data_IF_926112642044
#
_entry.id   IF_926112642044
#
_cell.length_a   1.000
_cell.length_b   1.000
_cell.length_c   1.000
_cell.angle_alpha   90.00
_cell.angle_beta   90.00
_cell.angle_gamma   90.00
#
_symmetry.space_group_name_H-M   'P 1'
#
loop_
_entity.id
_entity.type
_entity.pdbx_description
1 polymer ?
#
# COMPACT_ATOMS: atom_id res chain seq x y z
N UNK A 1 -50.17 9.13 -26.71
CA UNK A 1 -49.36 8.29 -26.87
C UNK A 1 -48.58 8.24 -27.25
N UNK A 2 -48.41 9.22 -28.58
CA UNK A 2 -46.74 8.48 -29.86
C UNK A 2 -45.44 9.68 -28.85
N UNK A 3 -46.19 10.55 -28.40
CA UNK A 3 -45.15 11.23 -27.54
C UNK A 3 -44.31 10.96 -26.85
N UNK A 4 -45.30 9.72 -25.66
CA UNK A 4 -44.03 9.19 -24.55
C UNK A 4 -43.82 8.26 -24.99
N UNK A 5 -43.82 7.18 -26.26
CA UNK A 5 -42.97 6.46 -26.90
C UNK A 5 -41.53 6.58 -27.47
N UNK A 6 -41.95 8.31 -27.69
CA UNK A 6 -40.16 8.64 -28.24
C UNK A 6 -39.72 9.16 -27.10
N UNK A 7 -39.78 9.42 -26.20
CA UNK A 7 -39.32 9.85 -24.95
C UNK A 7 -38.34 8.37 -24.44
N UNK A 8 -39.76 7.42 -24.21
CA UNK A 8 -39.09 6.02 -24.21
C UNK A 8 -38.09 5.49 -24.72
N UNK A 9 -38.10 5.87 -26.27
CA UNK A 9 -36.81 4.69 -26.97
C UNK A 9 -35.71 5.91 -26.58
N UNK A 10 -35.39 7.59 -26.32
CA UNK A 10 -34.04 7.83 -26.28
C UNK A 10 -33.83 7.59 -24.85
N UNK A 11 -34.80 7.14 -23.78
CA UNK A 11 -34.14 6.98 -22.42
C UNK A 11 -33.91 5.53 -22.50
N UNK A 12 -34.21 4.71 -23.19
CA UNK A 12 -33.80 3.16 -23.38
C UNK A 12 -31.98 2.77 -23.24
N UNK A 13 -31.40 3.27 -24.43
CA UNK A 13 -29.99 3.30 -24.30
C UNK A 13 -29.07 3.77 -23.38
N UNK A 14 -29.55 5.11 -22.51
CA UNK A 14 -29.02 5.59 -21.12
C UNK A 14 -29.33 4.42 -19.79
N UNK A 15 -30.67 4.03 -19.97
CA UNK A 15 -31.05 2.48 -18.90
C UNK A 15 -30.41 2.25 -19.38
N UNK A 16 -29.87 1.00 -20.05
CA UNK A 16 -28.99 0.02 -20.81
C UNK A 16 -27.51 0.38 -20.28
N UNK A 17 -27.20 1.56 -20.35
CA UNK A 17 -25.75 1.81 -20.18
C UNK A 17 -25.40 1.82 -18.69
N UNK A 18 -26.39 2.53 -18.16
CA UNK A 18 -26.19 2.52 -16.59
C UNK A 18 -26.23 1.30 -16.11
N UNK A 19 -27.46 0.15 -16.67
CA UNK A 19 -27.22 -1.47 -15.97
C UNK A 19 -25.96 -1.92 -16.03
N UNK A 20 -25.37 -1.54 -17.29
CA UNK A 20 -24.00 -2.24 -18.04
C UNK A 20 -22.96 -2.10 -16.82
N UNK A 21 -23.10 -0.71 -16.54
CA UNK A 21 -21.78 -0.33 -15.56
C UNK A 21 -22.55 -0.74 -14.06
N UNK A 22 -23.68 -0.73 -13.39
CA UNK A 22 -24.11 -1.32 -12.51
C UNK A 22 -23.62 -3.00 -12.56
N UNK A 23 -23.98 -3.40 -13.57
CA UNK A 23 -23.77 -4.95 -13.51
C UNK A 23 -21.66 -4.81 -13.30
N UNK A 24 -20.86 -4.09 -14.63
CA UNK A 24 -19.27 -4.26 -14.43
C UNK A 24 -18.96 -3.65 -12.41
N UNK A 25 -19.93 -2.59 -12.22
CA UNK A 25 -20.04 -2.58 -10.39
C UNK A 25 -20.16 -3.63 -9.54
N UNK A 26 -21.16 -3.91 -9.56
CA UNK A 26 -21.47 -5.15 -8.80
C UNK A 26 -20.54 -5.87 -8.98
N UNK A 27 -19.87 -6.64 -10.42
CA UNK A 27 -19.12 -7.87 -10.43
C UNK A 27 -17.47 -7.56 -10.37
N UNK A 28 -17.17 -6.69 -9.19
CA UNK A 28 -15.96 -6.02 -9.19
C UNK A 28 -15.95 -7.09 -7.77
N UNK A 29 -14.37 -7.87 -7.67
CA UNK A 29 -14.34 -8.67 -6.25
C UNK A 29 -13.23 -7.67 -5.87
N UNK A 30 -13.16 -8.00 -4.14
CA UNK A 30 -12.40 -7.48 -3.56
C UNK A 30 -11.20 -7.69 -3.75
N UNK A 31 -10.36 -6.72 -3.39
CA UNK A 31 -9.04 -7.04 -3.73
C UNK A 31 -7.92 -8.04 -2.70
N UNK A 32 -8.83 -7.71 -1.97
CA UNK A 32 -8.30 -8.76 -0.41
C UNK A 32 -8.55 -10.02 -0.74
N UNK A 33 -9.35 -10.41 -1.39
CA UNK A 33 -9.63 -11.79 -1.79
C UNK A 33 -9.08 -12.24 -2.52
N UNK A 34 -8.88 -11.56 -3.73
CA UNK A 34 -7.99 -11.72 -4.79
C UNK A 34 -6.43 -12.08 -4.49
N UNK A 35 -5.78 -11.30 -3.97
CA UNK A 35 -4.50 -11.51 -3.20
C UNK A 35 -4.08 -12.44 -2.93
N UNK A 36 -5.19 -13.02 -1.51
CA UNK A 36 -5.14 -14.65 -0.78
C UNK A 36 -5.08 -15.46 -1.78
N UNK A 37 -5.53 -15.49 -2.97
CA UNK A 37 -5.94 -16.86 -4.21
C UNK A 37 -5.11 -16.94 -4.80
N UNK A 38 -4.40 -15.75 -4.38
CA UNK A 38 -2.51 -15.73 -5.93
C UNK A 38 -1.50 -16.05 -5.68
N UNK A 39 -1.44 -17.37 -6.10
CA UNK A 39 0.08 -18.24 -5.32
C UNK A 39 1.48 -17.26 -6.10
N UNK A 40 0.78 -17.14 -7.56
CA UNK A 40 1.77 -16.46 -8.89
C UNK A 40 1.64 -15.12 -8.74
N UNK A 41 0.74 -14.74 -8.36
CA UNK A 41 0.61 -12.65 -8.06
C UNK A 41 -0.11 -12.35 -9.00
N UNK A 42 -0.74 -12.87 -10.33
CA UNK A 42 -1.69 -12.44 -11.00
C UNK A 42 -2.01 -10.99 -11.53
N UNK A 43 -3.19 -10.93 -11.62
CA UNK A 43 -3.79 -9.81 -12.18
C UNK A 43 -3.64 -8.85 -10.80
N UNK A 44 -3.74 -8.88 -9.50
CA UNK A 44 -3.52 -8.55 -8.66
C UNK A 44 -1.97 -8.25 -7.78
N UNK A 45 -0.99 -8.85 -8.66
CA UNK A 45 0.68 -8.44 -8.37
C UNK A 45 0.74 -7.06 -9.63
N UNK A 46 -0.03 -7.35 -10.78
CA UNK A 46 -0.19 -6.19 -11.55
C UNK A 46 -0.61 -4.53 -11.18
N UNK A 47 -1.78 -5.08 -10.45
CA UNK A 47 -2.73 -3.77 -9.54
C UNK A 47 -1.86 -3.39 -8.84
N UNK A 48 -1.04 -4.09 -7.69
CA UNK A 48 -0.22 -3.57 -6.46
C UNK A 48 1.01 -2.76 -7.37
N UNK A 49 1.67 -3.64 -8.20
CA UNK A 49 2.63 -3.22 -8.84
C UNK A 49 2.01 -1.31 -9.73
N UNK A 50 1.27 -1.46 -10.44
CA UNK A 50 0.40 -0.43 -10.96
C UNK A 50 -0.25 0.75 -10.00
N UNK A 51 -0.73 0.26 -9.10
CA UNK A 51 -0.81 1.00 -7.65
C UNK A 51 0.57 1.99 -7.21
N UNK A 52 1.58 1.09 -6.96
CA UNK A 52 2.67 1.68 -6.66
C UNK A 52 3.00 2.90 -7.82
N UNK A 53 3.43 2.24 -8.57
CA UNK A 53 3.62 3.00 -10.22
C UNK A 53 3.40 4.88 -10.51
N UNK A 54 1.72 4.04 -10.09
CA UNK A 54 1.42 6.02 -10.23
C UNK A 54 0.69 6.61 -8.98
N UNK A 55 1.01 5.90 -7.51
CA UNK A 55 1.50 6.72 -6.49
C UNK A 55 2.38 7.47 -6.27
N UNK A 56 3.66 6.79 -6.90
CA UNK A 56 5.39 7.42 -6.12
C UNK A 56 5.98 7.64 -7.50
N UNK A 57 5.11 7.61 -8.66
CA UNK A 57 5.54 8.16 -10.12
C UNK A 57 6.69 7.21 -10.87
N UNK A 58 7.41 7.34 -11.82
CA UNK A 58 7.96 6.15 -13.18
C UNK A 58 9.22 5.84 -12.79
N UNK A 59 9.88 6.90 -11.95
CA UNK A 59 11.38 6.24 -12.16
C UNK A 59 11.29 4.74 -11.85
N UNK A 60 11.50 3.85 -11.94
CA UNK A 60 11.17 2.79 -12.21
C UNK A 60 12.97 2.18 -12.42
N UNK A 61 13.51 1.75 -11.22
CA UNK A 61 15.24 0.56 -11.43
C UNK A 61 14.26 -0.94 -11.36
N UNK A 62 14.67 -1.54 -12.08
CA UNK A 62 14.81 -3.15 -12.26
C UNK A 62 16.18 -3.27 -11.60
N UNK A 63 16.38 -3.95 -10.88
CA UNK A 63 17.78 -4.36 -10.40
C UNK A 63 17.22 -6.28 -10.51
N UNK A 64 17.44 -6.50 -11.20
CA UNK A 64 18.16 -8.32 -11.15
C UNK A 64 19.39 -8.68 -10.31
N UNK A 65 19.24 -8.68 -9.03
CA UNK A 65 20.07 -9.55 -8.15
C UNK A 65 20.28 -10.70 -7.93
N UNK A 66 20.66 -12.02 -8.54
CA UNK A 66 21.17 -13.21 -7.62
C UNK A 66 19.18 -13.85 -8.23
N UNK A 67 18.31 -13.57 -9.31
CA UNK A 67 17.19 -14.30 -9.38
C UNK A 67 16.10 -13.40 -8.56
N UNK A 68 16.15 -12.36 -7.79
CA UNK A 68 15.15 -11.81 -7.18
C UNK A 68 14.67 -10.35 -8.78
N UNK A 69 13.59 -10.11 -8.94
CA UNK A 69 13.18 -9.34 -9.49
C UNK A 69 12.96 -8.33 -8.28
N UNK A 70 13.70 -6.97 -8.02
CA UNK A 70 13.35 -6.36 -7.03
C UNK A 70 12.74 -5.19 -7.62
N UNK A 71 11.75 -4.61 -7.12
CA UNK A 71 11.26 -3.02 -7.97
C UNK A 71 11.42 -2.57 -6.79
N UNK A 72 12.53 -1.52 -7.26
CA UNK A 72 12.91 -0.73 -6.33
C UNK A 72 12.55 0.78 -6.69
N UNK A 73 11.62 1.77 -6.00
CA UNK A 73 11.31 2.98 -6.53
C UNK A 73 12.29 3.88 -5.91
N UNK A 74 13.28 3.56 -6.01
CA UNK A 74 14.05 5.38 -5.15
C UNK A 74 13.56 6.08 -5.37
N UNK A 75 13.84 7.27 -4.56
CA UNK A 75 13.72 8.44 -4.24
C UNK A 75 12.02 9.56 -4.92
N UNK A 76 11.44 9.04 -4.94
CA UNK A 76 10.24 9.87 -4.86
C UNK A 76 9.64 9.67 -3.80
N UNK A 77 10.33 10.95 -3.37
CA UNK A 77 8.90 12.03 -2.18
C UNK A 77 7.81 12.16 -2.09
N UNK A 78 7.53 10.91 -1.11
CA UNK A 78 5.76 11.41 -1.18
C UNK A 78 5.23 12.45 -0.04
N UNK A 79 5.70 13.94 -0.19
CA UNK A 79 5.44 14.77 0.04
C UNK A 79 6.60 15.43 1.12
N UNK A 80 7.81 15.70 0.33
CA UNK A 80 8.94 16.32 1.01
C UNK A 80 9.80 16.05 1.65
N UNK A 81 9.38 14.53 2.88
CA UNK A 81 10.02 14.18 3.66
C UNK A 81 10.00 12.93 3.95
N UNK A 82 9.28 12.24 2.86
CA UNK A 82 8.83 10.88 3.01
C UNK A 82 9.58 10.26 1.62
N UNK A 83 9.97 8.46 1.57
CA UNK A 83 10.02 8.15 0.38
C UNK A 83 9.28 6.43 1.03
N UNK A 84 9.01 5.70 -0.26
CA UNK A 84 8.44 4.55 0.09
C UNK A 84 9.22 3.67 -1.01
N UNK A 85 9.43 2.55 -0.73
CA UNK A 85 9.72 1.38 -1.93
C UNK A 85 9.19 0.46 -1.63
N UNK A 86 9.17 -0.99 -2.65
CA UNK A 86 8.22 -2.07 -2.76
C UNK A 86 8.96 -3.04 -3.56
N UNK A 87 9.68 -4.05 -2.59
CA UNK A 87 10.65 -5.02 -3.18
C UNK A 87 9.54 -6.45 -3.11
N UNK A 88 9.12 -6.95 -4.19
CA UNK A 88 8.49 -8.04 -4.75
C UNK A 88 9.77 -8.96 -4.78
N UNK A 89 9.65 -10.73 -4.53
CA UNK A 89 10.32 -11.38 -4.55
C UNK A 89 10.09 -12.48 -6.06
N UNK A 90 10.43 -12.75 -6.59
CA UNK A 90 9.89 -13.84 -8.05
C UNK A 90 8.90 -14.64 -7.72
N UNK A 91 9.29 -15.50 -7.11
CA UNK A 91 9.06 -16.94 -6.58
C UNK A 91 8.51 -16.68 -4.97
N UNK A 92 8.43 -15.53 -4.37
CA UNK A 92 8.05 -15.45 -3.07
C UNK A 92 6.18 -15.21 -2.69
N UNK A 93 5.70 -15.45 -2.05
CA UNK A 93 4.45 -14.75 -1.63
C UNK A 93 4.50 -13.78 -0.63
N UNK A 94 5.78 -13.11 -0.27
CA UNK A 94 5.81 -12.04 0.63
C UNK A 94 6.59 -11.29 -0.18
N UNK A 95 5.98 -9.57 0.06
CA UNK A 95 6.11 -8.33 -0.45
C UNK A 95 6.77 -7.49 0.16
N UNK A 96 7.85 -6.91 0.82
CA UNK A 96 8.02 -6.08 1.97
C UNK A 96 8.27 -4.15 1.15
N UNK A 97 7.68 -3.91 2.12
CA UNK A 97 7.13 -2.28 1.59
C UNK A 97 8.37 -1.41 3.06
N UNK A 98 9.39 -0.83 2.44
CA UNK A 98 9.70 0.20 2.99
C UNK A 98 9.75 1.54 3.22
N UNK A 99 9.40 2.27 4.18
CA UNK A 99 9.12 3.16 4.58
C UNK A 99 10.02 4.33 5.12
N UNK A 100 10.37 5.50 4.54
CA UNK A 100 11.72 6.33 5.06
C UNK A 100 10.90 7.71 5.70
N UNK A 101 11.12 8.19 6.38
CA UNK A 101 11.23 9.42 6.71
C UNK A 101 12.07 10.30 7.37
N UNK A 102 12.46 11.38 6.31
CA UNK A 102 13.39 12.51 6.43
C UNK A 102 13.33 13.00 7.68
N UNK A 103 13.65 13.57 8.86
CA UNK A 103 13.70 13.89 10.15
C UNK A 103 14.76 15.50 9.68
N UNK A 104 15.61 15.08 9.00
CA UNK A 104 16.97 15.78 8.62
C UNK A 104 17.71 15.12 7.65
N UNK A 105 18.64 16.00 7.30
CA UNK A 105 20.24 15.48 6.14
C UNK A 105 20.47 14.23 7.36
N UNK A 106 20.52 13.00 7.11
CA UNK A 106 21.24 11.98 7.42
C UNK A 106 20.67 11.27 8.54
N UNK A 107 19.74 12.10 8.96
CA UNK A 107 18.65 11.43 10.02
C UNK A 107 17.39 10.99 8.92
N UNK A 108 17.05 9.72 9.14
CA UNK A 108 15.19 9.26 9.13
C UNK A 108 15.01 7.96 9.82
N UNK A 109 13.70 8.40 10.27
CA UNK A 109 13.03 7.20 10.71
C UNK A 109 12.52 5.85 10.01
N UNK A 110 12.88 5.03 9.55
CA UNK A 110 12.55 3.61 8.92
C UNK A 110 11.59 2.35 9.52
N UNK A 111 11.44 2.22 8.35
CA UNK A 111 10.15 1.19 8.52
C UNK A 111 9.92 0.38 7.98
N UNK A 112 9.59 -1.05 7.98
CA UNK A 112 9.48 -2.32 7.69
C UNK A 112 8.53 -3.12 6.90
N UNK A 113 7.90 -3.14 6.40
CA UNK A 113 6.38 -3.50 6.44
C UNK A 113 6.04 -5.02 5.78
N UNK A 114 6.37 -6.26 5.59
CA UNK A 114 6.22 -7.26 5.34
C UNK A 114 4.60 -7.93 5.06
N UNK A 115 3.60 -7.84 3.69
CA UNK A 115 2.93 -8.67 3.23
C UNK A 115 3.22 -10.31 2.96
N UNK A 116 2.72 -10.53 3.91
CA UNK A 116 2.42 -12.40 4.02
C UNK A 116 1.06 -12.80 2.78
N UNK A 117 1.14 -13.24 1.88
CA UNK A 117 0.03 -13.59 1.21
C UNK A 117 -0.35 -15.08 1.69
N UNK A 118 0.11 -15.77 2.26
CA UNK A 118 0.16 -17.33 2.71
C UNK A 118 -0.89 -17.19 4.42
N UNK A 119 -0.30 -15.77 4.89
CA UNK A 119 -1.05 -15.98 6.01
C UNK A 119 -2.03 -14.75 6.41
N UNK A 120 -2.13 -14.17 5.13
CA UNK A 120 -2.82 -13.11 4.88
C UNK A 120 -2.38 -11.91 5.78
N UNK A 121 -1.36 -11.31 6.16
CA UNK A 121 -1.02 -10.62 6.89
C UNK A 121 0.07 -9.35 7.17
N UNK A 122 -0.75 -8.05 7.09
CA UNK A 122 0.74 -6.97 6.64
C UNK A 122 1.36 -6.89 7.98
N UNK A 123 2.70 -7.13 8.01
CA UNK A 123 2.93 -7.18 9.18
C UNK A 123 4.18 -5.75 9.45
N UNK A 124 4.66 -5.26 10.07
CA UNK A 124 5.56 -4.04 10.75
C UNK A 124 6.30 -4.61 11.53
N UNK A 125 7.80 -5.78 10.64
CA UNK A 125 8.82 -6.21 11.48
C UNK A 125 9.55 -5.34 12.05
N UNK A 126 10.20 -4.34 11.26
CA UNK A 126 11.04 -3.56 11.70
C UNK A 126 11.13 -1.69 11.78
N UNK A 127 11.04 -1.29 12.78
CA UNK A 127 11.36 0.24 13.40
C UNK A 127 12.43 0.64 13.84
N UNK A 128 13.04 1.19 13.12
CA UNK A 128 14.66 2.10 13.71
C UNK A 128 14.88 3.79 13.03
N UNK A 129 15.90 4.49 14.03
CA UNK A 129 16.02 5.39 13.45
C UNK A 129 17.38 5.00 12.60
N UNK A 130 17.79 5.86 11.55
CA UNK A 130 19.00 5.58 10.93
C UNK A 130 19.67 7.09 11.16
N UNK A 131 20.50 7.51 11.85
CA UNK A 131 21.45 8.64 12.56
C UNK A 131 22.78 8.20 12.40
N UNK A 132 24.12 9.10 11.66
CA UNK A 132 25.59 9.26 11.72
C UNK A 132 25.51 7.79 11.46
N UNK A 133 25.62 7.11 10.37
CA UNK A 133 25.51 5.74 9.79
C UNK A 133 25.02 4.59 10.49
N UNK A 134 24.16 4.65 11.51
CA UNK A 134 24.14 3.75 12.69
C UNK A 134 22.98 3.66 12.15
N UNK A 135 22.09 2.66 12.78
CA UNK A 135 20.92 1.96 13.44
C UNK A 135 20.58 2.87 14.98
N UNK A 136 19.77 3.10 15.66
CA UNK A 136 19.82 2.78 16.60
C UNK A 136 17.62 2.03 17.01
N UNK A 137 17.47 1.44 17.72
CA UNK A 137 16.86 0.65 17.90
C UNK A 137 16.13 0.14 19.45
N UNK A 138 15.33 -0.10 19.50
CA UNK A 138 14.52 -0.44 21.47
C UNK A 138 14.22 1.31 21.62
N UNK A 139 14.79 0.89 23.15
CA UNK A 139 14.45 2.10 24.10
C UNK A 139 15.65 3.29 23.53
N UNK A 140 16.70 3.46 22.86
CA UNK A 140 17.15 4.21 22.47
C UNK A 140 16.55 4.63 21.46
N UNK A 141 16.22 4.26 20.58
CA UNK A 141 15.74 4.46 19.40
C UNK A 141 14.20 6.21 19.80
N UNK A 142 13.32 5.80 20.69
CA UNK A 142 12.56 6.50 21.29
C UNK A 142 13.14 7.76 21.74
N UNK A 143 14.19 7.51 22.66
CA UNK A 143 14.84 8.77 23.18
C UNK A 143 15.34 9.49 22.48
N UNK A 144 16.14 9.16 21.48
CA UNK A 144 16.73 9.53 20.17
C UNK A 144 15.40 10.33 19.28
N UNK A 145 14.07 9.44 19.26
CA UNK A 145 13.17 10.57 18.12
C UNK A 145 12.93 11.53 18.91
N UNK A 146 12.83 11.61 20.39
CA UNK A 146 12.50 12.90 21.66
C UNK A 146 12.75 13.82 21.04
N UNK A 147 14.85 13.74 21.19
CA UNK A 147 15.77 14.78 20.22
C UNK A 147 15.37 15.66 19.27
N UNK A 148 13.91 15.36 18.04
CA UNK A 148 13.95 15.71 16.85
C UNK A 148 12.35 15.67 16.94
N UNK A 149 11.73 16.05 18.50
CA UNK A 149 10.45 16.45 18.73
C UNK A 149 9.01 15.37 18.17
N UNK A 150 9.79 14.12 18.00
CA UNK A 150 8.65 13.55 17.55
C UNK A 150 8.62 12.25 19.07
N UNK A 151 7.65 11.52 19.33
CA UNK A 151 7.09 11.22 20.33
C UNK A 151 6.78 9.25 19.43
N UNK A 152 5.97 8.31 20.61
CA UNK A 152 5.37 7.07 19.88
C UNK A 152 4.00 7.52 19.67
N UNK A 153 3.20 8.93 19.95
CA UNK A 153 1.97 8.68 19.31
C UNK A 153 2.05 9.32 17.98
N UNK A 154 3.25 10.12 17.80
CA UNK A 154 3.67 10.59 16.20
C UNK A 154 4.24 8.81 15.30
N UNK A 155 5.03 8.27 16.06
CA UNK A 155 5.46 7.13 15.15
C UNK A 155 4.26 6.43 15.12
N UNK A 156 3.56 6.11 16.22
CA UNK A 156 2.24 5.18 15.68
C UNK A 156 1.10 5.93 15.04
N UNK A 157 0.85 6.93 14.42
CA UNK A 157 -0.02 7.83 13.83
C UNK A 157 0.78 7.87 12.16
N UNK A 158 2.27 7.48 12.62
CA UNK A 158 3.06 7.43 10.87
C UNK A 158 2.92 6.07 10.60
N UNK A 159 2.93 4.98 11.44
CA UNK A 159 2.69 3.91 11.02
C UNK A 159 1.51 3.40 10.10
N UNK A 160 0.13 3.80 11.09
CA UNK A 160 -1.42 3.70 10.77
C UNK A 160 -1.16 4.53 9.34
N UNK A 161 -0.65 5.76 9.25
CA UNK A 161 -0.47 6.43 7.85
C UNK A 161 0.14 5.86 6.57
N UNK A 162 1.45 5.21 7.24
CA UNK A 162 2.05 4.12 5.76
C UNK A 162 1.06 2.97 5.41
N UNK A 163 0.64 2.32 6.58
CA UNK A 163 -0.57 1.40 6.17
C UNK A 163 -1.87 1.91 5.56
N UNK A 164 -2.46 2.38 5.82
CA UNK A 164 -3.93 3.03 5.60
C UNK A 164 -3.91 3.60 4.39
N UNK A 165 -3.04 4.41 4.42
CA UNK A 165 -3.15 5.53 2.42
C UNK A 165 -1.91 5.18 1.91
N UNK A 166 -0.55 4.76 1.93
CA UNK A 166 0.44 4.17 0.93
C UNK A 166 0.47 2.55 0.66
N UNK A 167 0.23 1.57 1.28
CA UNK A 167 -0.12 0.37 1.11
C UNK A 167 -1.67 0.20 0.97
N UNK A 168 -2.74 -0.25 2.00
CA UNK A 168 -3.73 -0.91 1.69
C UNK A 168 -4.97 0.31 0.91
N UNK A 169 -4.25 1.70 1.00
CA UNK A 169 -5.22 2.23 0.20
C UNK A 169 -4.92 2.56 -1.39
N UNK A 170 -3.41 2.38 -1.64
CA UNK A 170 -3.34 2.04 -2.80
C UNK A 170 -4.00 1.27 -3.22
N UNK A 171 -3.91 0.13 -3.00
CA UNK A 171 -4.31 -1.34 -3.54
C UNK A 171 -6.09 -1.09 -3.31
N UNK A 172 -6.55 -0.48 -2.70
CA UNK A 172 -8.18 -0.49 -2.82
C UNK A 172 -8.54 0.48 -4.03
N UNK A 173 -7.84 1.66 -4.34
CA UNK A 173 -7.78 2.35 -5.11
C UNK A 173 -7.93 2.02 -6.56
N UNK A 174 -6.92 1.12 -6.87
CA UNK A 174 -6.56 0.75 -7.82
C UNK A 174 -6.72 -0.58 -8.21
N UNK A 175 -7.50 -1.42 -7.14
CA UNK A 175 -8.43 -2.82 -7.56
C UNK A 175 -9.80 -2.86 -7.56
N UNK A 176 -10.21 -1.97 -6.98
CA UNK A 176 -12.07 -1.62 -6.96
C UNK A 176 -12.27 -0.58 -6.19
N UNK A 177 -12.82 0.27 -7.22
CA UNK A 177 -13.97 1.12 -6.21
C UNK A 177 -14.56 0.81 -5.33
N UNK A 178 -15.42 -0.58 -5.35
CA UNK A 178 -16.63 -1.10 -4.71
C UNK A 178 -16.01 -1.18 -3.31
N UNK A 179 -14.62 -1.48 -3.30
CA UNK A 179 -14.35 -1.61 -1.62
C UNK A 179 -13.38 -0.41 -1.01
N UNK A 180 -13.53 -0.50 -0.09
CA UNK A 180 -12.43 0.32 1.11
C UNK A 180 -11.75 -0.40 2.19
N UNK A 181 -10.86 -0.07 3.22
CA UNK A 181 -10.20 -0.26 4.11
C UNK A 181 -11.38 -0.87 4.94
N UNK A 182 -12.46 -0.58 4.81
CA UNK A 182 -13.48 -1.30 5.95
C UNK A 182 -13.72 -2.84 5.48
N UNK A 183 -13.55 -3.32 4.10
CA UNK A 183 -13.25 -4.47 3.25
C UNK A 183 -12.10 -5.81 3.45
N UNK A 184 -11.02 -5.84 4.40
CA UNK A 184 -10.16 -5.86 4.91
C UNK A 184 -10.54 -7.40 4.68
N UNK A 185 -11.55 -7.99 4.81
CA UNK A 185 -12.05 -9.81 5.30
C UNK A 185 -11.08 -10.01 6.30
N UNK A 186 -10.54 -11.15 6.06
CA UNK A 186 -9.25 -12.19 7.18
C UNK A 186 -8.38 -11.49 7.06
N UNK A 187 -7.81 -10.70 6.44
CA UNK A 187 -6.69 -9.63 6.27
C UNK A 187 -6.09 -9.00 8.16
N UNK A 188 -5.19 -9.55 8.69
CA UNK A 188 -4.52 -9.25 9.81
C UNK A 188 -3.61 -8.19 9.50
N UNK A 189 -3.60 -6.80 10.73
CA UNK A 189 -2.35 -5.77 10.49
C UNK A 189 -1.92 -6.05 11.60
N UNK A 190 -0.39 -6.64 11.63
CA UNK A 190 0.31 -6.52 12.85
C UNK A 190 0.97 -5.38 12.96
N UNK A 191 1.33 -4.25 13.85
CA UNK A 191 2.60 -3.12 14.21
C UNK A 191 3.48 -4.54 14.83
N UNK A 192 4.83 -3.54 15.02
CA UNK A 192 5.73 -3.67 15.77
C UNK A 192 5.29 -3.23 16.81
N UNK A 193 5.80 -4.13 18.00
CA UNK A 193 5.70 -3.88 19.33
C UNK A 193 6.33 -2.42 20.23
N UNK A 194 6.91 -1.34 19.58
CA UNK A 194 7.24 -0.41 19.70
C UNK A 194 6.28 0.91 19.90
N UNK A 195 5.05 0.23 18.31
CA UNK A 195 4.14 1.08 18.30
C UNK A 195 2.68 0.69 19.33
N UNK A 196 2.88 -0.99 19.73
CA UNK A 196 1.49 -1.21 20.63
C UNK A 196 1.90 -0.79 21.73
N UNK A 197 2.60 -0.76 22.87
CA UNK A 197 2.98 -0.13 23.91
C UNK A 197 3.06 1.30 24.07
#
# INVERSE_FOLDING_TARGET
MKQHLKQFLWLTPILLFCLYWLGVYLSLKNPMEEINYSENGGWMRYVMFRSYTETIGSDRVWKEDEGFQTYSYSDKIIGGQEDLSVMMFRDSSEWVYRYKYHLKENVSVRMMFKYNSKKRALIQEEVYLYADDKEVEGSDFIQKLATYGKDRTWLKNQSKKVVEQYILGTWFKNGSSRYSLKNLGDMKIEYNKLIKE
#
